data_IF_171015432315
#
_entry.id   IF_171015432315
#
_cell.length_a   1.000
_cell.length_b   1.000
_cell.length_c   1.000
_cell.angle_alpha   90.00
_cell.angle_beta   90.00
_cell.angle_gamma   90.00
#
_symmetry.space_group_name_H-M   'P 1'
#
loop_
_entity.id
_entity.type
_entity.pdbx_description
1 polymer ?
#
# COMPACT_ATOMS: atom_id res chain seq x y z
N UNK A 1 38.55 -41.65 -41.06
CA UNK A 1 38.36 -41.02 -39.99
C UNK A 1 38.56 -39.63 -40.13
N UNK A 2 39.47 -39.03 -40.67
CA UNK A 2 39.78 -37.37 -40.71
C UNK A 2 38.73 -36.43 -41.76
N UNK A 3 37.88 -37.22 -42.91
CA UNK A 3 37.06 -36.33 -43.64
C UNK A 3 36.17 -36.45 -43.17
N UNK A 4 35.06 -36.65 -42.21
CA UNK A 4 34.15 -36.76 -41.61
C UNK A 4 34.25 -35.37 -40.81
N UNK A 5 35.23 -34.79 -40.30
CA UNK A 5 35.80 -33.61 -39.49
C UNK A 5 35.76 -32.47 -40.31
N UNK A 6 36.13 -32.77 -41.41
CA UNK A 6 36.53 -31.75 -42.53
C UNK A 6 34.70 -31.02 -42.76
N UNK A 7 33.73 -31.84 -42.90
CA UNK A 7 32.12 -31.63 -43.21
C UNK A 7 31.59 -30.99 -42.46
N UNK A 8 32.18 -31.53 -41.00
CA UNK A 8 31.05 -31.05 -39.93
C UNK A 8 31.52 -29.53 -39.48
N UNK A 9 32.85 -28.65 -39.65
CA UNK A 9 33.43 -27.52 -39.39
C UNK A 9 32.22 -26.58 -40.18
N UNK A 10 32.15 -26.40 -41.17
CA UNK A 10 31.38 -25.71 -42.55
C UNK A 10 29.51 -25.61 -41.90
N UNK A 11 29.08 -26.74 -41.35
CA UNK A 11 27.93 -26.91 -40.93
C UNK A 11 27.80 -26.00 -39.36
N UNK A 12 28.53 -25.74 -38.68
CA UNK A 12 28.84 -25.05 -37.29
C UNK A 12 28.09 -23.41 -38.04
N UNK A 13 29.12 -23.42 -38.96
CA UNK A 13 29.04 -21.21 -39.10
C UNK A 13 27.71 -21.22 -40.07
N UNK A 14 26.91 -22.40 -39.84
CA UNK A 14 25.05 -22.13 -40.86
C UNK A 14 24.81 -22.22 -39.68
N UNK A 15 24.51 -21.78 -38.51
CA UNK A 15 23.73 -21.92 -37.74
C UNK A 15 23.53 -20.33 -37.60
N UNK A 16 22.84 -19.26 -37.78
CA UNK A 16 21.82 -18.17 -37.38
C UNK A 16 22.16 -18.28 -36.34
N UNK A 17 22.84 -17.00 -35.39
CA UNK A 17 22.87 -16.73 -34.14
C UNK A 17 21.48 -15.87 -34.06
N UNK A 18 20.82 -16.73 -33.68
CA UNK A 18 19.51 -16.59 -32.81
C UNK A 18 19.78 -15.01 -32.04
N UNK A 19 19.23 -13.71 -32.62
CA UNK A 19 19.71 -12.64 -31.56
C UNK A 19 18.74 -13.39 -30.18
N UNK A 20 19.54 -12.90 -28.65
CA UNK A 20 18.83 -13.57 -27.34
C UNK A 20 17.78 -12.43 -27.91
N UNK A 21 16.09 -13.39 -27.87
CA UNK A 21 14.79 -12.21 -27.13
C UNK A 21 15.41 -11.42 -26.12
N UNK A 22 15.47 -10.22 -26.35
CA UNK A 22 15.19 -9.15 -25.36
C UNK A 22 14.63 -9.65 -24.29
N UNK A 23 15.29 -9.63 -22.81
CA UNK A 23 14.70 -10.19 -21.35
C UNK A 23 14.10 -8.67 -20.92
N UNK A 24 13.35 -9.19 -20.02
CA UNK A 24 11.83 -7.95 -19.25
C UNK A 24 13.37 -6.63 -18.99
N UNK A 25 12.89 -5.38 -19.58
CA UNK A 25 13.77 -4.28 -19.74
C UNK A 25 13.30 -3.92 -18.02
N UNK A 26 13.70 -3.54 -16.88
CA UNK A 26 12.91 -2.57 -16.04
C UNK A 26 12.84 -1.27 -16.34
N UNK A 27 11.73 -0.80 -16.20
CA UNK A 27 11.59 0.92 -16.54
C UNK A 27 13.13 1.56 -15.78
N UNK A 28 13.60 2.36 -16.78
CA UNK A 28 14.61 3.23 -16.35
C UNK A 28 14.07 4.79 -16.05
N UNK A 29 14.60 5.23 -15.05
CA UNK A 29 13.79 7.26 -15.20
C UNK A 29 14.47 7.67 -16.43
N UNK A 30 13.47 8.37 -17.04
CA UNK A 30 13.06 8.85 -18.41
C UNK A 30 13.89 10.03 -18.71
N UNK A 31 14.07 10.64 -17.42
CA UNK A 31 14.90 12.23 -17.03
C UNK A 31 14.19 12.93 -17.20
N UNK A 32 12.75 12.84 -17.03
CA UNK A 32 11.66 14.20 -17.11
C UNK A 32 11.49 14.28 -16.19
N UNK A 33 11.09 15.65 -15.36
CA UNK A 33 10.42 15.83 -14.15
C UNK A 33 9.12 16.08 -14.01
N UNK A 34 8.55 14.95 -13.05
CA UNK A 34 7.18 15.12 -12.44
C UNK A 34 7.02 15.51 -11.44
N UNK A 35 7.50 15.52 -10.31
CA UNK A 35 7.73 15.87 -8.94
C UNK A 35 7.42 17.23 -9.10
N UNK A 36 6.41 17.96 -8.39
CA UNK A 36 6.04 19.19 -8.09
C UNK A 36 6.53 19.66 -7.11
N UNK A 37 7.01 21.19 -6.74
CA UNK A 37 7.67 21.60 -5.67
C UNK A 37 6.34 22.57 -5.51
N UNK A 38 5.58 21.91 -4.39
CA UNK A 38 4.08 22.67 -4.01
C UNK A 38 4.70 23.36 -3.16
N UNK A 39 3.85 24.50 -3.29
CA UNK A 39 3.39 26.23 -2.43
C UNK A 39 2.72 27.04 -2.19
N UNK A 40 2.82 27.93 -1.97
CA UNK A 40 1.29 28.72 -1.56
C UNK A 40 0.77 29.30 -3.20
N UNK A 41 1.50 29.18 -4.75
CA UNK A 41 0.91 29.75 -5.69
C UNK A 41 0.31 28.18 -6.32
N UNK A 42 0.58 27.17 -5.80
CA UNK A 42 0.06 26.06 -6.65
C UNK A 42 -0.51 25.23 -6.33
N UNK A 43 -0.19 24.89 -4.97
CA UNK A 43 -1.02 23.70 -3.83
C UNK A 43 -2.52 23.39 -4.41
N UNK A 44 -3.40 24.47 -4.79
CA UNK A 44 -4.91 24.51 -5.41
C UNK A 44 -4.95 24.04 -6.52
N UNK A 45 -3.85 24.38 -7.35
CA UNK A 45 -3.82 24.12 -8.88
C UNK A 45 -3.50 22.12 -8.65
N UNK A 46 -2.23 21.66 -7.82
CA UNK A 46 -2.09 20.43 -7.66
C UNK A 46 -3.26 19.81 -7.30
N UNK A 47 -4.21 20.17 -5.93
CA UNK A 47 -4.94 19.17 -5.53
C UNK A 47 -5.85 19.21 -6.32
N UNK A 48 -6.09 20.17 -7.62
CA UNK A 48 -7.33 20.04 -8.49
C UNK A 48 -6.92 19.11 -9.92
N UNK A 49 -5.93 19.06 -9.90
CA UNK A 49 -5.15 18.35 -11.20
C UNK A 49 -5.45 16.34 -10.99
N UNK A 50 -4.81 16.00 -10.24
CA UNK A 50 -4.93 15.07 -9.64
C UNK A 50 -6.14 14.50 -8.86
N UNK A 51 -6.29 12.92 -9.09
CA UNK A 51 -7.33 12.12 -8.25
C UNK A 51 -6.86 11.83 -6.82
N UNK A 52 -5.51 11.95 -6.90
CA UNK A 52 -4.57 11.61 -5.69
C UNK A 52 -3.32 12.21 -5.84
N UNK A 53 -3.27 13.14 -4.66
CA UNK A 53 -1.68 13.31 -5.01
C UNK A 53 -0.61 13.24 -3.69
N UNK A 54 0.37 11.94 -3.98
CA UNK A 54 1.17 12.32 -2.93
C UNK A 54 2.29 13.23 -2.31
N UNK A 55 2.30 13.40 -1.32
CA UNK A 55 3.24 14.37 -0.52
C UNK A 55 4.46 14.29 0.28
N UNK A 56 5.52 14.63 -0.22
CA UNK A 56 6.57 14.54 0.55
C UNK A 56 7.44 15.88 1.10
N UNK A 57 7.20 15.80 2.62
CA UNK A 57 7.05 16.60 3.48
C UNK A 57 8.69 16.58 3.76
N UNK A 58 9.32 17.76 3.43
CA UNK A 58 10.86 17.50 4.03
C UNK A 58 10.91 18.28 4.88
N UNK A 59 12.18 18.18 5.46
CA UNK A 59 13.11 19.44 6.00
C UNK A 59 13.86 20.55 4.99
N UNK A 60 14.48 21.85 4.87
CA UNK A 60 15.37 22.30 4.10
C UNK A 60 16.34 21.62 3.91
N UNK A 61 16.67 21.74 2.40
CA UNK A 61 18.21 20.87 1.68
C UNK A 61 19.25 21.58 2.37
N UNK A 62 20.26 20.61 3.10
CA UNK A 62 21.35 21.29 4.50
C UNK A 62 21.99 21.61 3.36
N UNK A 63 23.18 22.35 3.66
CA UNK A 63 24.17 22.79 3.14
C UNK A 63 25.25 21.16 3.18
N UNK A 64 25.36 20.04 3.68
CA UNK A 64 26.22 19.13 3.47
C UNK A 64 25.79 18.66 2.71
N UNK A 65 27.30 17.66 1.50
CA UNK A 65 27.41 17.24 0.44
C UNK A 65 26.74 15.62 0.78
N UNK A 66 26.95 15.85 1.65
CA UNK A 66 26.42 13.86 2.11
C UNK A 66 24.40 13.67 2.31
N UNK A 67 23.85 14.85 2.94
CA UNK A 67 22.33 15.10 3.42
C UNK A 67 22.22 15.66 1.82
N UNK A 68 22.54 16.45 0.88
CA UNK A 68 22.28 16.92 -0.50
C UNK A 68 22.03 15.85 -1.15
N UNK A 69 22.83 14.60 -0.84
CA UNK A 69 23.11 13.28 -2.37
C UNK A 69 21.93 12.85 -1.29
N UNK A 70 21.59 12.25 -0.39
CA UNK A 70 20.26 11.76 0.41
C UNK A 70 19.06 11.94 -0.24
N UNK A 71 19.12 13.85 -0.18
CA UNK A 71 17.91 14.65 -0.88
C UNK A 71 17.62 13.90 -2.18
N UNK A 72 18.55 14.23 -3.41
CA UNK A 72 18.47 13.69 -4.28
C UNK A 72 18.26 12.43 -4.34
N UNK A 73 18.27 11.49 -4.01
CA UNK A 73 18.16 10.25 -3.78
C UNK A 73 16.82 9.74 -3.65
N UNK A 74 16.33 10.91 -2.73
CA UNK A 74 14.53 10.70 -2.58
C UNK A 74 14.02 11.27 -3.27
N UNK A 75 14.44 12.76 -4.22
CA UNK A 75 13.75 12.84 -5.40
C UNK A 75 13.90 11.95 -6.57
N UNK A 76 14.74 11.10 -6.54
CA UNK A 76 15.06 10.15 -7.73
C UNK A 76 14.03 8.89 -7.43
N UNK A 77 13.60 8.63 -6.19
CA UNK A 77 12.73 7.85 -6.08
C UNK A 77 10.94 8.02 -6.01
N UNK A 78 11.21 9.22 -5.93
CA UNK A 78 9.72 9.83 -6.36
C UNK A 78 9.53 10.12 -7.89
N UNK A 79 10.42 10.50 -7.96
CA UNK A 79 10.34 10.85 -9.67
C UNK A 79 10.33 9.27 -10.10
N UNK A 80 11.28 8.55 -10.26
CA UNK A 80 10.52 7.37 -10.58
C UNK A 80 9.40 6.29 -10.11
N UNK A 81 8.93 6.76 -9.27
CA UNK A 81 7.45 6.10 -8.58
C UNK A 81 6.29 7.07 -9.63
N UNK A 82 6.58 8.26 -9.74
CA UNK A 82 5.55 9.01 -10.64
C UNK A 82 5.95 8.85 -11.95
N UNK A 83 6.72 8.64 -12.11
CA UNK A 83 6.71 7.90 -13.82
C UNK A 83 6.08 6.56 -13.71
N UNK A 84 5.75 5.81 -12.67
CA UNK A 84 5.29 4.65 -13.44
C UNK A 84 3.85 4.04 -13.32
N UNK A 85 3.18 5.65 -11.96
CA UNK A 85 1.94 5.85 -11.88
C UNK A 85 1.52 7.09 -12.68
N UNK A 86 2.18 7.67 -13.28
CA UNK A 86 1.99 8.53 -14.61
C UNK A 86 0.40 8.39 -14.88
N UNK A 87 0.01 7.08 -15.55
CA UNK A 87 -0.89 6.93 -16.48
C UNK A 87 -2.78 6.59 -15.58
N UNK A 88 -2.20 6.21 -14.06
CA UNK A 88 -2.99 6.62 -12.76
C UNK A 88 -3.86 7.54 -12.38
N UNK A 89 -2.97 8.74 -12.83
CA UNK A 89 -3.68 9.56 -12.33
C UNK A 89 -3.18 10.34 -11.14
N UNK A 90 -2.24 9.52 -10.49
CA UNK A 90 -1.90 10.18 -9.19
C UNK A 90 -0.41 10.88 -9.38
N UNK A 91 -0.50 12.16 -8.64
CA UNK A 91 0.48 13.45 -8.53
C UNK A 91 1.74 12.84 -7.36
N UNK A 92 2.32 13.70 -7.91
CA UNK A 92 3.88 13.22 -6.81
C UNK A 92 4.12 14.52 -6.50
N UNK A 93 4.57 15.04 -5.37
CA UNK A 93 4.93 16.55 -5.35
C UNK A 93 6.18 16.33 -3.43
N UNK A 94 6.64 17.99 -3.41
CA UNK A 94 7.77 18.08 -2.73
C UNK A 94 6.70 19.27 -2.14
N UNK A 95 7.10 19.14 -0.64
CA UNK A 95 6.70 20.47 0.53
C UNK A 95 8.00 20.90 1.44
N UNK A 96 8.44 21.50 1.29
CA UNK A 96 9.16 22.38 2.18
C UNK A 96 8.95 22.90 3.77
N UNK A 97 9.02 21.94 4.97
CA UNK A 97 8.69 22.76 5.88
C UNK A 97 8.87 23.95 6.67
N UNK A 98 9.73 24.79 6.12
CA UNK A 98 10.04 25.88 6.44
C UNK A 98 10.15 27.10 5.27
N UNK A 99 10.19 26.71 3.87
CA UNK A 99 9.83 27.85 2.82
C UNK A 99 8.06 27.63 2.55
N UNK A 100 7.51 26.71 2.32
CA UNK A 100 6.54 26.15 2.44
C UNK A 100 5.24 26.13 3.72
N UNK A 101 6.37 26.08 5.09
CA UNK A 101 5.50 25.82 6.40
C UNK A 101 3.60 26.54 5.81
N UNK A 102 3.26 27.59 5.69
CA UNK A 102 1.99 28.39 5.59
C UNK A 102 0.99 26.67 4.50
N UNK A 103 1.80 26.50 3.93
CA UNK A 103 1.22 24.98 3.10
C UNK A 103 1.18 23.55 3.64
N UNK A 104 2.52 23.32 4.13
CA UNK A 104 2.33 22.25 5.21
C UNK A 104 1.18 22.77 6.10
N UNK A 105 1.43 23.16 6.82
CA UNK A 105 0.13 23.72 8.19
C UNK A 105 -1.09 23.86 7.29
N UNK A 106 -1.89 23.89 6.28
CA UNK A 106 -2.91 24.28 5.38
C UNK A 106 -3.20 22.70 5.14
N UNK A 107 -2.37 22.01 4.75
CA UNK A 107 -2.25 20.38 3.61
C UNK A 107 -2.68 19.63 5.13
N UNK A 108 -2.20 20.20 6.78
CA UNK A 108 -2.16 19.19 7.95
C UNK A 108 -1.48 18.26 7.70
N UNK A 109 -1.15 17.27 8.75
CA UNK A 109 -0.84 16.39 8.66
C UNK A 109 -1.20 15.00 8.05
N UNK A 110 -0.79 14.78 7.02
CA UNK A 110 -2.30 13.36 6.19
C UNK A 110 -2.71 12.26 7.06
N UNK A 111 -3.81 12.39 7.40
CA UNK A 111 -4.55 10.70 7.78
C UNK A 111 -3.34 9.45 7.51
N UNK A 112 -2.72 9.60 6.50
CA UNK A 112 -2.28 8.50 5.64
C UNK A 112 -1.07 8.60 5.23
N UNK A 113 -0.25 8.57 6.47
CA UNK A 113 1.18 8.98 6.56
C UNK A 113 1.90 7.64 6.40
N UNK A 114 2.41 7.46 5.25
CA UNK A 114 3.30 6.18 4.67
C UNK A 114 4.48 6.21 5.62
N UNK A 115 4.13 5.13 6.72
CA UNK A 115 5.43 5.24 7.64
C UNK A 115 6.38 3.96 7.10
N UNK A 116 6.33 3.55 5.81
CA UNK A 116 7.22 2.61 5.29
C UNK A 116 8.63 2.59 4.98
N UNK A 117 9.13 1.98 4.05
CA UNK A 117 10.43 2.22 3.37
C UNK A 117 10.48 3.05 2.24
N UNK A 118 11.05 3.96 2.27
CA UNK A 118 10.97 4.78 1.21
C UNK A 118 12.12 4.04 -0.03
N UNK A 119 11.07 3.55 -1.00
CA UNK A 119 11.84 3.02 -2.12
C UNK A 119 10.79 3.08 -3.36
N UNK A 120 10.75 2.96 -4.45
CA UNK A 120 9.66 2.77 -5.41
C UNK A 120 8.99 2.22 -5.71
N UNK A 121 9.47 0.99 -5.71
CA UNK A 121 8.30 -0.63 -5.41
C UNK A 121 7.19 -0.36 -4.77
N UNK A 122 8.18 -0.01 -3.41
CA UNK A 122 6.87 -0.04 -1.99
C UNK A 122 6.02 0.85 -2.39
N UNK A 123 6.41 2.33 -2.72
CA UNK A 123 5.40 3.44 -2.71
C UNK A 123 4.56 3.14 -4.37
N UNK A 124 5.15 2.24 -4.92
CA UNK A 124 4.09 2.02 -6.07
C UNK A 124 3.07 1.33 -5.73
N UNK A 125 3.38 -0.04 -5.20
CA UNK A 125 2.78 -1.48 -4.81
C UNK A 125 1.65 -0.48 -3.50
N UNK A 126 1.49 0.48 -2.49
CA UNK A 126 1.09 1.04 -2.04
C UNK A 126 0.34 1.97 -2.39
N UNK A 127 0.84 2.50 -3.16
CA UNK A 127 -0.50 3.55 -3.73
C UNK A 127 -1.25 3.06 -4.80
N UNK A 128 -0.95 1.84 -5.07
CA UNK A 128 -1.95 1.11 -6.16
C UNK A 128 -3.13 0.25 -5.38
N UNK A 129 -2.75 -0.57 -4.15
CA UNK A 129 -3.33 -0.71 -3.17
C UNK A 129 -4.24 0.24 -3.07
N UNK A 130 -3.86 1.49 -2.69
CA UNK A 130 -4.78 2.19 -2.06
C UNK A 130 -5.83 2.97 -2.80
N UNK A 131 -5.44 2.54 -4.07
CA UNK A 131 -6.67 2.58 -5.32
C UNK A 131 -7.66 1.45 -5.58
N UNK A 132 -7.30 0.18 -4.92
CA UNK A 132 -8.17 -0.48 -4.55
C UNK A 132 -9.29 -0.01 -4.44
N UNK A 133 -10.85 -0.91 -4.33
CA UNK A 133 -11.82 -0.88 -3.56
C UNK A 133 -11.31 -1.10 -1.71
N UNK A 134 -12.16 -0.42 -1.08
CA UNK A 134 -12.08 -0.97 0.23
C UNK A 134 -12.68 -1.85 1.24
N UNK A 135 -13.24 -2.68 -0.17
CA UNK A 135 -14.05 -4.22 0.60
C UNK A 135 -13.91 -4.85 -0.29
N UNK A 136 -13.44 -6.40 -0.65
CA UNK A 136 -13.47 -7.43 -1.58
C UNK A 136 -14.63 -7.90 -1.42
N UNK A 137 -15.40 -8.16 -1.91
CA UNK A 137 -16.27 -8.70 -2.34
C UNK A 137 -16.13 -10.37 -2.61
N UNK A 138 -16.57 -11.49 -2.17
CA UNK A 138 -16.38 -12.76 -1.86
C UNK A 138 -17.60 -13.77 -2.12
N UNK A 139 -17.86 -13.87 -3.85
CA UNK A 139 -19.28 -14.15 -4.30
C UNK A 139 -18.77 -15.96 -4.37
N UNK A 140 -17.75 -16.72 -3.91
CA UNK A 140 -17.53 -17.87 -4.45
C UNK A 140 -16.32 -18.93 -3.34
N UNK A 141 -16.34 -20.34 -3.08
CA UNK A 141 -15.66 -20.89 -2.67
C UNK A 141 -13.93 -20.79 -3.09
N UNK A 142 -13.87 -20.10 -4.31
CA UNK A 142 -11.84 -20.09 -4.83
C UNK A 142 -12.12 -19.00 -4.06
N UNK A 143 -12.65 -17.62 -4.14
CA UNK A 143 -12.21 -16.55 -3.20
C UNK A 143 -12.09 -16.84 -2.21
N UNK A 144 -13.19 -17.74 -1.47
CA UNK A 144 -13.02 -17.94 0.12
C UNK A 144 -11.45 -19.10 0.72
N UNK A 145 -10.91 -19.48 -0.23
CA UNK A 145 -9.74 -20.14 -0.18
C UNK A 145 -8.18 -19.25 -0.28
N UNK A 146 -8.58 -18.11 -1.07
CA UNK A 146 -7.89 -16.88 -1.19
C UNK A 146 -7.75 -16.11 0.18
N UNK A 147 -8.55 -16.10 0.59
CA UNK A 147 -9.10 -15.26 1.83
C UNK A 147 -8.20 -15.69 2.69
N UNK A 148 -8.53 -17.57 2.83
CA UNK A 148 -7.65 -18.08 4.06
C UNK A 148 -6.13 -18.23 3.83
N UNK A 149 -5.97 -17.64 2.70
CA UNK A 149 -4.69 -17.68 2.75
C UNK A 149 -3.87 -16.97 3.01
N UNK A 150 -4.55 -15.53 3.23
CA UNK A 150 -3.89 -14.57 3.97
C UNK A 150 -3.41 -14.56 5.33
N UNK A 151 -2.88 -15.39 6.28
CA UNK A 151 -2.88 -15.75 7.37
C UNK A 151 -1.84 -14.26 8.09
N UNK A 152 -1.10 -13.88 7.40
CA UNK A 152 -0.22 -12.85 7.60
C UNK A 152 -0.41 -11.82 8.05
N UNK A 153 -1.72 -11.53 7.46
CA UNK A 153 -2.51 -9.92 7.22
C UNK A 153 -4.05 -9.92 8.46
N UNK A 154 -4.50 -8.84 9.14
CA UNK A 154 -4.96 -8.36 9.56
C UNK A 154 -6.18 -8.08 9.03
N UNK A 155 -7.67 -9.05 8.91
CA UNK A 155 -8.69 -9.23 7.79
C UNK A 155 -9.87 -9.60 8.30
N UNK A 156 -10.64 -8.58 7.87
CA UNK A 156 -12.26 -8.33 8.42
C UNK A 156 -13.12 -9.25 7.44
N UNK A 157 -14.12 -9.97 8.15
CA UNK A 157 -15.32 -10.27 6.92
C UNK A 157 -16.57 -10.01 7.80
N UNK A 158 -17.11 -9.74 6.85
CA UNK A 158 -18.58 -9.26 7.17
C UNK A 158 -19.87 -10.43 6.07
N UNK A 159 -20.94 -10.72 6.76
CA UNK A 159 -22.12 -11.16 6.04
C UNK A 159 -23.33 -9.96 5.88
N UNK A 160 -23.57 -9.71 4.86
CA UNK A 160 -24.68 -8.88 4.51
C UNK A 160 -25.56 -9.25 3.54
N UNK A 161 -26.46 -8.23 3.51
CA UNK A 161 -28.03 -8.85 3.08
C UNK A 161 -27.96 -8.56 1.38
N UNK A 162 -26.68 -7.24 0.94
CA UNK A 162 -26.83 -7.05 -0.46
C UNK A 162 -25.39 -5.50 -0.88
N UNK A 163 -25.39 -5.29 -1.56
CA UNK A 163 -24.30 -3.56 -1.65
C UNK A 163 -25.15 -2.75 -1.23
N UNK A 164 -26.65 -2.18 -1.30
CA UNK A 164 -27.76 -1.53 -0.84
C UNK A 164 -27.84 -1.35 0.72
N UNK A 165 -26.95 -2.42 1.55
CA UNK A 165 -27.62 -1.98 2.79
C UNK A 165 -26.53 -1.43 3.80
N UNK A 166 -27.72 -0.85 4.45
CA UNK A 166 -26.90 0.42 5.27
C UNK A 166 -25.76 -0.11 6.21
N UNK A 167 -25.43 -0.94 6.57
CA UNK A 167 -24.90 -2.04 7.39
C UNK A 167 -23.57 -2.20 6.40
N UNK A 168 -23.69 -2.42 5.51
CA UNK A 168 -22.10 -2.88 4.50
C UNK A 168 -21.72 -1.34 4.44
N UNK A 169 -22.57 -0.51 3.84
CA UNK A 169 -22.37 0.83 3.77
C UNK A 169 -21.47 1.70 5.06
N UNK A 170 -21.75 1.58 6.56
CA UNK A 170 -21.46 1.59 7.46
C UNK A 170 -19.81 0.80 7.82
N UNK A 171 -19.55 -0.76 7.25
CA UNK A 171 -18.74 -1.51 7.39
C UNK A 171 -17.52 -0.91 6.12
N UNK A 172 -17.73 -0.30 4.74
CA UNK A 172 -17.44 0.32 3.80
C UNK A 172 -17.00 1.62 4.23
N UNK A 173 -17.41 2.52 4.80
CA UNK A 173 -16.96 3.76 5.50
C UNK A 173 -15.58 3.12 6.29
N UNK A 174 -15.74 2.31 7.49
CA UNK A 174 -15.13 1.88 8.20
C UNK A 174 -13.76 1.07 7.58
N UNK A 175 -13.76 0.78 6.77
CA UNK A 175 -12.98 0.29 5.61
C UNK A 175 -11.95 1.08 4.75
N UNK A 176 -12.48 2.28 4.77
CA UNK A 176 -11.83 3.42 4.05
C UNK A 176 -10.62 3.73 4.83
N UNK A 177 -10.80 3.77 5.96
CA UNK A 177 -10.31 4.28 7.15
C UNK A 177 -8.63 3.96 7.59
N UNK A 178 -8.77 2.41 7.68
CA UNK A 178 -7.87 1.45 7.43
C UNK A 178 -6.85 0.98 6.19
N UNK A 179 -7.53 1.37 4.62
CA UNK A 179 -7.05 1.04 3.58
C UNK A 179 -5.59 1.74 3.75
N UNK A 180 -4.33 0.81 2.91
CA UNK A 180 -4.76 -0.49 2.52
C UNK A 180 -3.90 -1.64 3.29
N UNK A 181 -4.03 -1.18 4.37
CA UNK A 181 -2.76 -2.00 5.72
C UNK A 181 -3.94 -3.16 6.59
N UNK A 182 -5.26 -2.90 6.42
CA UNK A 182 -6.49 -4.12 6.76
C UNK A 182 -7.40 -4.45 5.87
N UNK A 183 -7.23 -5.19 5.30
CA UNK A 183 -8.09 -6.31 4.52
C UNK A 183 -9.56 -6.35 5.08
N UNK A 184 -10.64 -5.81 4.08
CA UNK A 184 -12.01 -5.92 4.74
C UNK A 184 -12.52 -6.20 3.04
N UNK A 185 -13.18 -7.67 3.80
CA UNK A 185 -14.30 -8.67 2.68
C UNK A 185 -15.78 -8.69 3.33
N UNK A 186 -16.54 -8.67 2.43
CA UNK A 186 -17.69 -8.68 2.06
C UNK A 186 -18.20 -10.16 1.60
N UNK A 187 -19.25 -10.72 1.98
CA UNK A 187 -19.94 -11.75 1.17
C UNK A 187 -21.46 -11.37 1.25
N UNK A 188 -22.20 -11.71 0.34
CA UNK A 188 -23.55 -11.59 0.01
C UNK A 188 -24.14 -12.95 0.07
N UNK A 189 -23.32 -13.88 -0.53
CA UNK A 189 -23.66 -15.16 -0.45
C UNK A 189 -23.95 -16.25 0.83
N UNK A 190 -25.18 -16.95 0.65
CA UNK A 190 -25.69 -17.40 2.09
C UNK A 190 -24.88 -19.06 2.33
N UNK A 191 -24.41 -19.15 1.02
CA UNK A 191 -23.37 -20.08 0.89
C UNK A 191 -21.81 -20.05 1.52
N UNK A 192 -21.30 -19.27 1.41
CA UNK A 192 -19.89 -18.54 1.73
C UNK A 192 -20.37 -18.07 3.58
N UNK A 193 -21.00 -17.56 3.65
CA UNK A 193 -21.59 -17.13 5.17
C UNK A 193 -21.98 -18.28 6.01
N UNK A 194 -22.41 -19.18 5.41
CA UNK A 194 -22.36 -21.11 6.18
C UNK A 194 -21.23 -21.39 6.47
N UNK A 195 -20.04 -21.50 5.53
CA UNK A 195 -18.90 -22.19 5.71
C UNK A 195 -18.01 -21.13 6.59
N UNK A 196 -17.91 -20.06 6.87
CA UNK A 196 -17.08 -19.22 7.73
C UNK A 196 -18.11 -18.70 8.74
N UNK A 197 -19.43 -19.83 8.82
CA UNK A 197 -20.73 -19.59 10.30
C UNK A 197 -21.19 -18.28 10.93
N UNK A 198 -20.93 -17.11 9.78
CA UNK A 198 -21.12 -15.92 10.10
C UNK A 198 -23.18 -15.98 10.21
N UNK A 199 -23.49 -15.44 10.65
CA UNK A 199 -25.09 -14.50 10.29
C UNK A 199 -25.23 -13.44 9.93
N UNK A 200 -26.72 -12.64 9.45
CA UNK A 200 -26.90 -12.00 9.08
C UNK A 200 -26.45 -10.93 9.87
N UNK A 201 -25.47 -9.44 9.37
CA UNK A 201 -24.62 -8.50 9.80
C UNK A 201 -23.69 -8.58 11.36
N UNK A 202 -22.91 -10.10 10.72
CA UNK A 202 -22.13 -10.34 11.65
C UNK A 202 -21.09 -9.76 10.90
N UNK A 203 -19.97 -9.35 11.74
CA UNK A 203 -17.98 -9.41 10.93
C UNK A 203 -17.12 -10.25 11.90
N UNK A 204 -16.38 -11.17 11.32
CA UNK A 204 -15.69 -11.27 12.32
C UNK A 204 -14.56 -10.83 11.94
N UNK A 205 -13.45 -10.61 12.91
CA UNK A 205 -12.02 -10.38 12.57
C UNK A 205 -11.34 -11.16 13.10
N UNK A 206 -9.95 -11.64 12.30
CA UNK A 206 -8.87 -11.88 12.39
C UNK A 206 -7.65 -12.06 12.46
N UNK A 207 -7.28 -12.10 13.58
CA UNK A 207 -6.09 -11.80 13.98
C UNK A 207 -4.90 -12.58 13.45
N UNK A 208 -3.81 -11.53 12.82
CA UNK A 208 -3.12 -12.26 12.05
C UNK A 208 -2.27 -13.82 12.64
N UNK A 209 -1.89 -15.21 12.04
CA UNK A 209 -2.08 -15.95 12.17
C UNK A 209 -2.35 -16.81 13.20
N UNK A 210 -3.59 -16.33 13.39
CA UNK A 210 -4.59 -17.01 14.25
C UNK A 210 -6.27 -17.93 13.41
N UNK A 211 -6.55 -19.21 13.66
CA UNK A 211 -6.94 -19.90 13.01
C UNK A 211 -8.51 -19.15 13.07
N UNK A 212 -8.68 -18.61 14.53
CA UNK A 212 -10.19 -18.92 15.07
C UNK A 212 -10.57 -16.94 14.98
N UNK A 213 -11.54 -16.60 14.40
CA UNK A 213 -12.24 -15.38 14.49
C UNK A 213 -12.37 -14.96 16.01
N UNK A 214 -12.39 -13.65 16.00
CA UNK A 214 -12.87 -12.76 16.78
C UNK A 214 -14.28 -11.78 16.36
N UNK A 215 -15.54 -12.60 16.69
CA UNK A 215 -16.77 -11.98 16.41
C UNK A 215 -16.87 -10.95 16.75
N UNK A 216 -17.30 -9.55 16.35
CA UNK A 216 -17.16 -8.22 17.10
C UNK A 216 -18.99 -8.19 17.83
N UNK A 217 -18.42 -8.13 19.27
CA UNK A 217 -20.20 -7.91 19.77
C UNK A 217 -21.09 -6.58 19.30
N UNK A 218 -22.44 -6.66 19.63
CA UNK A 218 -23.25 -6.07 19.62
C UNK A 218 -23.65 -5.24 17.94
N UNK A 219 -24.24 -6.44 17.38
CA UNK A 219 -24.96 -6.33 16.19
C UNK A 219 -26.22 -5.52 16.18
N UNK A 220 -26.39 -4.84 14.79
CA UNK A 220 -25.57 -4.48 13.67
C UNK A 220 -24.83 -3.21 14.47
N UNK A 221 -23.46 -3.28 13.72
CA UNK A 221 -22.79 -2.51 14.10
C UNK A 221 -22.61 -1.02 12.97
N UNK A 222 -22.37 -0.02 13.84
CA UNK A 222 -21.95 1.51 13.41
C UNK A 222 -20.35 1.91 12.82
N UNK A 223 -20.23 2.37 12.00
CA UNK A 223 -18.53 2.75 11.70
C UNK A 223 -17.76 2.69 13.01
N UNK A 224 -18.27 4.12 13.60
CA UNK A 224 -17.92 4.12 14.86
C UNK A 224 -16.99 2.87 15.79
N UNK A 225 -17.93 1.84 15.92
CA UNK A 225 -18.11 0.42 16.45
C UNK A 225 -16.82 -0.23 16.21
N UNK A 226 -17.02 -0.35 14.59
CA UNK A 226 -15.82 -1.02 13.81
C UNK A 226 -14.47 -0.08 14.14
N UNK A 227 -14.61 0.96 13.68
CA UNK A 227 -13.14 1.42 14.14
C UNK A 227 -12.60 1.35 15.15
N UNK A 228 -13.24 1.72 16.66
CA UNK A 228 -12.68 1.55 17.81
C UNK A 228 -12.59 0.07 17.89
N UNK A 229 -12.99 -0.74 17.80
CA UNK A 229 -12.80 -2.05 18.24
C UNK A 229 -11.16 -2.74 17.31
N UNK A 230 -11.41 -2.57 15.89
CA UNK A 230 -9.98 -2.33 15.04
C UNK A 230 -9.02 -2.01 15.82
N UNK A 231 -9.05 -0.74 16.41
CA UNK A 231 -7.89 -0.10 16.60
C UNK A 231 -7.83 -0.19 18.55
N UNK A 232 -8.39 -0.76 18.91
CA UNK A 232 -8.43 -1.81 19.90
C UNK A 232 -7.14 -2.79 19.72
N UNK A 233 -7.97 -3.50 18.94
CA UNK A 233 -7.08 -4.93 18.49
C UNK A 233 -5.83 -5.04 17.07
N UNK A 234 -5.60 -3.75 17.39
CA UNK A 234 -4.51 -3.41 16.01
C UNK A 234 -3.07 -4.07 15.90
N UNK A 235 -2.80 -4.40 17.58
CA UNK A 235 -1.77 -4.84 17.97
C UNK A 235 -1.73 -6.32 17.64
N UNK A 236 -1.56 -7.40 17.31
CA UNK A 236 -1.82 -8.90 17.14
C UNK A 236 -0.23 -9.23 17.79
N UNK A 237 -0.69 -10.56 18.39
CA UNK A 237 0.30 -11.09 19.49
C UNK A 237 1.63 -11.58 18.53
N UNK A 238 1.21 -11.35 17.36
CA UNK A 238 2.43 -12.43 16.52
C UNK A 238 2.14 -10.80 14.65
N UNK A 239 2.82 -10.87 14.50
CA UNK A 239 2.96 -9.63 13.34
C UNK A 239 4.16 -9.40 11.99
N UNK A 240 3.90 -9.69 11.26
CA UNK A 240 5.09 -10.02 10.15
C UNK A 240 5.81 -7.98 9.83
N UNK A 241 6.70 -7.96 9.38
CA UNK A 241 7.22 -6.68 9.53
C UNK A 241 7.47 -6.61 8.01
N UNK A 242 6.70 -5.65 7.25
CA UNK A 242 6.12 -5.48 5.99
C UNK A 242 6.70 -4.03 5.48
N UNK A 243 7.51 -3.88 4.17
CA UNK A 243 8.21 -2.77 3.86
C UNK A 243 6.77 -1.54 4.07
N UNK A 244 5.70 -2.01 3.74
CA UNK A 244 4.67 -0.83 3.55
C UNK A 244 4.42 0.13 4.47
N UNK A 245 4.93 -0.65 5.98
CA UNK A 245 4.53 -0.14 7.53
C UNK A 245 5.84 -0.42 8.34
N UNK A 246 6.93 -0.82 8.10
CA UNK A 246 8.12 -1.32 9.00
C UNK A 246 8.59 -0.33 10.26
N UNK A 247 8.43 1.22 9.47
CA UNK A 247 8.75 2.01 10.80
C UNK A 247 7.60 2.13 11.84
N UNK A 248 6.64 2.22 11.20
CA UNK A 248 5.18 2.14 12.45
C UNK A 248 5.47 0.78 13.20
N UNK A 249 5.50 -0.67 12.76
CA UNK A 249 5.45 -1.76 13.24
C UNK A 249 7.03 -1.74 14.65
N UNK A 250 7.84 -1.19 14.28
CA UNK A 250 8.93 -0.47 14.84
C UNK A 250 9.21 0.27 15.79
N UNK A 251 8.80 1.33 15.49
CA UNK A 251 8.49 2.66 16.38
C UNK A 251 7.29 2.14 17.77
N UNK A 252 6.36 1.11 17.45
CA UNK A 252 5.88 0.96 18.41
C UNK A 252 6.18 -0.35 19.31
N UNK A 253 7.36 -0.29 19.77
CA UNK A 253 7.73 -0.82 20.59
C UNK A 253 8.74 0.37 21.62
N UNK A 254 8.91 0.73 22.66
CA UNK A 254 9.40 1.21 23.49
C UNK A 254 10.11 2.38 23.71
N UNK A 255 9.78 3.46 22.10
CA UNK A 255 10.61 4.68 22.20
C UNK A 255 9.80 5.91 23.01
N UNK A 256 8.90 5.53 23.68
CA UNK A 256 8.30 6.65 23.78
C UNK A 256 8.73 6.77 25.45
N UNK A 257 9.24 5.44 26.06
CA UNK A 257 9.94 5.32 27.45
C UNK A 257 11.16 5.84 27.52
N UNK A 258 12.03 5.58 26.25
CA UNK A 258 13.10 5.57 26.30
C UNK A 258 13.55 7.36 26.15
N UNK A 259 12.63 7.94 25.95
CA UNK A 259 12.57 9.79 26.12
C UNK A 259 12.72 10.51 27.30
N UNK A 260 12.28 9.56 28.23
CA UNK A 260 11.78 10.06 29.88
C UNK A 260 13.03 9.95 30.44
N UNK A 261 14.19 9.52 30.03
CA UNK A 261 15.53 8.98 31.37
C UNK A 261 16.91 9.89 30.44
N UNK A 262 16.71 10.75 30.57
CA UNK A 262 18.02 11.68 29.97
C UNK A 262 17.99 13.16 30.62
N UNK A 263 17.40 13.63 31.82
CA UNK A 263 17.85 14.76 32.18
C UNK A 263 18.58 14.64 33.01
#
# INVERSE_FOLDING_TARGET
MLSLWLFLLPCLSLVPLAPAEKGLEFPQYDGKDRVLDVNDKNYKKALKKYSMLCLYYHEPVPDSKELQKRHQMTELVLELAAQVLEEKDIGFGTVDSHKDAKVAKKLGQPCDRVDGLLSANTLVEFLLDLLEEPVEVIGNALELRAFDRMEEDIRLIGYFKSEDSEHYEAFKEAAEQFQPYIKFFATFEKSVAKELTLRLNEVDFYEPFMEEPVTIPGRPHSEEVLVDFITEHRRPTLRKLRAEDMFETWVSDDCLEAKIHNT
#
